data_IF_761604988984
#
_entry.id   IF_761604988984
#
_cell.length_a   1.000
_cell.length_b   1.000
_cell.length_c   1.000
_cell.angle_alpha   90.00
_cell.angle_beta   90.00
_cell.angle_gamma   90.00
#
_symmetry.space_group_name_H-M   'P 1'
#
loop_
_entity.id
_entity.type
_entity.pdbx_description
1 polymer ?
#
# COMPACT_ATOMS: atom_id res chain seq x y z
N UNK A 1 11.60 -14.55 15.66
CA UNK A 1 10.83 -14.05 16.59
C UNK A 1 11.23 -12.89 16.26
N UNK A 2 12.29 -12.28 16.06
CA UNK A 2 12.63 -10.79 15.91
C UNK A 2 12.18 -10.21 14.55
N UNK A 3 12.07 -10.53 13.18
CA UNK A 3 11.90 -9.92 12.15
C UNK A 3 10.30 -8.88 12.34
N UNK A 4 9.31 -10.02 12.57
CA UNK A 4 8.00 -9.44 12.89
C UNK A 4 8.00 -8.03 13.47
N UNK A 5 8.67 -7.73 14.46
CA UNK A 5 8.23 -6.88 14.83
C UNK A 5 9.49 -5.58 14.39
N UNK A 6 10.44 -5.51 13.85
CA UNK A 6 11.14 -4.97 12.77
C UNK A 6 10.28 -4.55 11.82
N UNK A 7 9.74 -5.42 11.31
CA UNK A 7 8.52 -4.97 9.85
C UNK A 7 7.42 -4.25 10.65
N UNK A 8 7.26 -4.66 11.84
CA UNK A 8 6.06 -3.64 12.30
C UNK A 8 6.35 -1.77 12.52
N UNK A 9 7.31 -1.88 12.90
CA UNK A 9 7.79 -0.74 13.44
C UNK A 9 8.22 -0.16 12.38
N UNK A 10 8.48 -0.64 11.04
CA UNK A 10 9.12 0.18 9.84
C UNK A 10 7.54 0.81 8.99
N UNK A 11 7.19 -0.25 9.29
CA UNK A 11 5.23 0.48 8.88
C UNK A 11 4.91 1.58 9.36
N UNK A 12 5.11 1.83 11.15
CA UNK A 12 4.39 2.95 11.78
C UNK A 12 5.40 4.07 11.00
N UNK A 13 6.87 3.32 11.56
CA UNK A 13 7.85 4.86 10.06
C UNK A 13 7.12 5.47 8.91
N UNK A 14 6.86 4.52 8.53
CA UNK A 14 6.36 4.62 7.10
C UNK A 14 5.42 5.35 6.90
N UNK A 15 4.17 5.20 7.59
CA UNK A 15 2.90 6.02 7.59
C UNK A 15 2.95 7.73 7.88
N UNK A 16 3.67 7.45 9.58
CA UNK A 16 4.44 8.95 9.81
C UNK A 16 4.98 9.85 8.73
N UNK A 17 6.17 8.67 8.06
CA UNK A 17 6.88 9.58 6.70
C UNK A 17 6.73 9.76 5.94
N UNK A 18 5.00 9.04 5.59
CA UNK A 18 4.01 9.44 3.82
C UNK A 18 5.01 8.61 2.74
N UNK A 19 5.20 7.51 3.26
CA UNK A 19 5.78 6.28 2.42
C UNK A 19 5.19 5.53 1.83
N UNK A 20 3.58 5.75 1.50
CA UNK A 20 2.67 5.26 1.59
C UNK A 20 2.43 5.90 0.16
N UNK A 21 1.73 5.42 -1.18
CA UNK A 21 1.17 6.50 -2.26
C UNK A 21 0.22 5.86 -2.72
N UNK A 22 -0.94 6.41 -3.43
CA UNK A 22 -1.69 6.08 -4.11
C UNK A 22 -1.39 5.72 -5.63
N UNK A 23 -1.90 4.68 -6.23
CA UNK A 23 -1.55 4.33 -7.96
C UNK A 23 -2.93 4.29 -8.03
N UNK A 24 -3.46 4.99 -9.43
CA UNK A 24 -4.52 4.38 -10.20
C UNK A 24 -4.45 3.16 -11.06
N UNK A 25 -5.72 2.28 -11.27
CA UNK A 25 -5.96 1.51 -12.53
C UNK A 25 -6.73 1.46 -13.25
N UNK A 26 -6.83 1.84 -14.28
CA UNK A 26 -8.01 2.52 -15.03
C UNK A 26 -9.05 1.17 -15.41
N UNK A 27 -10.10 1.16 -15.21
CA UNK A 27 -10.94 0.23 -15.44
C UNK A 27 -11.98 1.08 -16.96
N UNK A 28 -11.62 -0.10 -17.73
CA UNK A 28 -12.08 0.19 -19.35
C UNK A 28 -13.32 -0.70 -19.93
N UNK A 29 -13.76 0.19 -20.23
CA UNK A 29 -14.95 -0.20 -21.23
C UNK A 29 -14.70 -1.02 -21.98
N UNK A 30 -15.11 -2.20 -22.29
CA UNK A 30 -14.55 -3.35 -23.34
C UNK A 30 -15.70 -2.96 -24.57
N UNK A 31 -16.67 -2.68 -24.88
CA UNK A 31 -17.80 -1.93 -25.76
C UNK A 31 -17.14 -0.95 -26.76
N UNK A 32 -16.74 0.23 -25.72
CA UNK A 32 -16.14 1.10 -26.42
C UNK A 32 -14.76 1.65 -26.38
N UNK A 33 -13.70 1.10 -25.39
CA UNK A 33 -12.65 1.66 -24.96
C UNK A 33 -12.60 2.40 -23.91
N UNK A 34 -13.47 3.22 -23.63
CA UNK A 34 -13.39 5.01 -22.77
C UNK A 34 -13.16 4.02 -21.07
N UNK A 35 -11.83 4.46 -20.33
CA UNK A 35 -12.33 4.68 -18.80
C UNK A 35 -13.81 5.10 -18.23
N UNK A 36 -13.77 3.97 -17.73
CA UNK A 36 -15.01 4.13 -17.25
C UNK A 36 -15.11 4.50 -15.46
N UNK A 37 -13.72 4.30 -14.92
CA UNK A 37 -13.32 4.45 -13.63
C UNK A 37 -12.21 4.03 -13.20
N UNK A 38 -11.50 4.20 -11.96
CA UNK A 38 -10.40 3.72 -11.80
C UNK A 38 -10.20 3.07 -10.07
N UNK A 39 -9.36 2.19 -9.96
CA UNK A 39 -9.41 1.65 -8.98
C UNK A 39 -8.10 2.58 -8.04
N UNK A 40 -8.17 2.56 -6.65
CA UNK A 40 -7.50 3.24 -5.94
C UNK A 40 -6.04 1.94 -5.61
N UNK A 41 -5.13 2.12 -5.46
CA UNK A 41 -4.41 1.33 -5.10
C UNK A 41 -3.03 1.20 -4.47
N UNK A 42 -2.94 0.67 -3.54
CA UNK A 42 -2.19 1.33 -2.19
C UNK A 42 -0.44 0.66 -2.58
N UNK A 43 1.15 1.10 -2.63
CA UNK A 43 1.89 1.10 -2.34
C UNK A 43 2.89 1.69 -1.86
N UNK A 44 3.88 0.95 -0.96
CA UNK A 44 4.43 1.48 -0.08
C UNK A 44 5.61 1.41 -0.74
N UNK A 45 6.40 3.23 -1.36
CA UNK A 45 7.47 3.48 -1.89
C UNK A 45 8.60 3.98 -0.81
N UNK A 46 9.12 2.22 -0.22
CA UNK A 46 10.17 2.21 0.76
C UNK A 46 11.82 2.89 0.40
N UNK A 47 12.23 3.52 0.95
CA UNK A 47 13.63 4.46 0.55
C UNK A 47 14.44 3.41 0.29
N UNK A 48 14.57 2.18 0.86
CA UNK A 48 15.96 1.24 0.77
C UNK A 48 15.45 0.60 -0.48
N UNK A 49 14.33 -0.41 0.02
CA UNK A 49 13.83 -1.18 -1.22
C UNK A 49 13.24 -1.08 -2.41
N UNK A 50 12.90 0.30 -2.79
CA UNK A 50 12.09 1.27 -3.70
C UNK A 50 10.52 0.46 -3.40
N UNK A 51 9.70 0.20 -4.52
CA UNK A 51 8.35 -0.01 -4.67
C UNK A 51 8.05 -1.76 -3.65
N UNK A 52 7.55 -1.60 -3.27
CA UNK A 52 6.93 -2.64 -1.95
C UNK A 52 5.89 -3.16 -2.16
N UNK A 53 5.09 -4.34 -2.89
CA UNK A 53 3.95 -4.76 -3.35
C UNK A 53 3.08 -4.94 -1.94
N UNK A 54 1.36 -4.42 -2.78
CA UNK A 54 0.44 -4.93 -1.39
C UNK A 54 0.37 -6.42 -0.69
N UNK A 55 0.92 -7.28 -1.56
CA UNK A 55 1.03 -8.57 -1.01
C UNK A 55 1.35 -8.89 0.25
N UNK A 56 2.50 -8.30 0.02
CA UNK A 56 3.51 -8.05 1.59
C UNK A 56 3.35 -6.86 2.53
N UNK A 57 2.35 -6.32 2.32
CA UNK A 57 2.08 -4.93 3.41
C UNK A 57 0.56 -5.15 3.82
N UNK A 58 0.30 -5.64 2.85
CA UNK A 58 -1.69 -6.21 3.95
C UNK A 58 -1.57 -6.48 5.24
N UNK A 59 -1.16 -7.77 4.81
CA UNK A 59 -1.24 -8.79 6.11
C UNK A 59 -0.68 -8.45 7.15
N UNK A 60 0.24 -7.65 7.17
CA UNK A 60 1.03 -7.28 8.31
C UNK A 60 0.21 -6.08 8.85
N UNK A 61 -0.54 -5.17 8.19
CA UNK A 61 -1.16 -4.31 8.26
C UNK A 61 -2.55 -4.32 8.52
N UNK A 62 -3.27 -5.43 8.38
CA UNK A 62 -4.23 -6.25 9.07
C UNK A 62 -4.66 -6.66 10.35
N UNK A 63 -3.24 -7.26 10.70
CA UNK A 63 -3.00 -7.82 12.23
C UNK A 63 -2.53 -7.29 12.98
N UNK A 64 -2.08 -6.00 12.41
CA UNK A 64 -1.63 -4.74 13.31
C UNK A 64 -2.50 -3.72 13.32
N UNK A 65 -3.55 -3.65 13.19
CA UNK A 65 -4.69 -2.93 12.95
C UNK A 65 -4.43 -1.49 12.51
N UNK A 66 -2.96 -1.76 11.64
CA UNK A 66 -2.32 -0.37 10.92
C UNK A 66 -2.59 -0.32 9.28
N UNK A 67 -3.63 -0.77 8.85
CA UNK A 67 -4.48 -0.76 7.80
C UNK A 67 -5.27 0.44 7.81
N UNK A 68 -6.05 0.83 9.38
CA UNK A 68 -6.37 1.88 9.47
C UNK A 68 -5.79 3.33 8.98
N UNK A 69 -5.10 3.16 9.21
CA UNK A 69 -3.91 4.53 9.36
C UNK A 69 -3.35 4.96 8.00
N UNK A 70 -3.12 3.60 7.14
CA UNK A 70 -2.75 3.76 5.65
C UNK A 70 -3.68 4.65 4.74
N UNK A 71 -3.62 5.57 4.74
CA UNK A 71 -4.56 6.38 3.64
C UNK A 71 -4.78 7.68 4.51
N UNK A 72 -4.87 7.65 5.79
CA UNK A 72 -5.27 9.22 6.34
C UNK A 72 -4.12 10.32 6.27
#
# INVERSE_FOLDING_TARGET
>A
TGGRLVQESEMRRAIKEKEFRVYYQPLVSLETGAITGVEALVRWQHLLYGLIPPSEIIPLAEQTGLITHIGQ
#
